data_IF_318338999856
#
_entry.id   IF_318338999856
#
_cell.length_a   1.000
_cell.length_b   1.000
_cell.length_c   1.000
_cell.angle_alpha   90.00
_cell.angle_beta   90.00
_cell.angle_gamma   90.00
#
_symmetry.space_group_name_H-M   'P 1'
#
loop_
_entity.id
_entity.type
_entity.pdbx_description
1 polymer ?
#
# COMPACT_ATOMS: atom_id res chain seq x y z
N UNK A 1 -4.50 -5.67 11.44
CA UNK A 1 -3.71 -5.05 12.01
C UNK A 1 -4.25 -5.02 13.06
N UNK A 2 -2.63 -5.41 13.59
CA UNK A 2 -2.57 -5.25 15.40
C UNK A 2 -2.77 -4.12 16.37
N UNK A 3 -3.26 -3.35 17.38
CA UNK A 3 -3.52 -2.12 18.04
C UNK A 3 -1.80 -2.06 18.08
N UNK A 4 -1.18 -0.70 17.85
CA UNK A 4 -0.15 -0.32 18.43
C UNK A 4 1.20 -0.47 17.56
N UNK A 5 0.78 -2.07 16.63
CA UNK A 5 2.03 -2.71 15.62
C UNK A 5 1.63 -2.54 14.47
N UNK A 6 -0.02 -2.10 13.83
CA UNK A 6 -0.01 -2.14 12.67
C UNK A 6 0.15 -3.53 11.74
N UNK A 7 0.32 -3.85 10.58
CA UNK A 7 0.92 -5.07 9.59
C UNK A 7 2.12 -5.16 9.31
N UNK A 8 2.70 -6.11 9.79
CA UNK A 8 4.68 -6.43 9.66
C UNK A 8 4.68 -7.64 8.43
N UNK A 9 5.49 -7.77 7.30
CA UNK A 9 5.53 -8.68 6.23
C UNK A 9 7.15 -8.89 5.96
N UNK A 10 7.78 -9.69 5.67
CA UNK A 10 8.98 -9.83 5.04
C UNK A 10 9.24 -11.19 3.68
N UNK A 11 8.36 -9.73 2.81
CA UNK A 11 8.64 -10.34 1.71
C UNK A 11 9.92 -10.12 0.88
N UNK A 12 10.28 -11.24 -0.16
CA UNK A 12 11.70 -11.75 -0.65
C UNK A 12 11.66 -10.46 -1.78
N UNK A 13 12.91 -10.85 -2.21
CA UNK A 13 13.21 -10.23 -3.98
C UNK A 13 12.43 -11.29 -4.77
N UNK A 14 11.66 -10.67 -5.38
CA UNK A 14 11.07 -11.93 -6.32
C UNK A 14 9.19 -11.84 -5.98
N UNK A 15 9.17 -11.52 -4.56
CA UNK A 15 7.86 -11.43 -4.28
C UNK A 15 6.95 -10.67 -5.03
N UNK A 16 5.59 -10.83 -4.73
CA UNK A 16 4.58 -9.96 -5.38
C UNK A 16 3.06 -10.30 -3.95
N UNK A 17 2.75 -8.71 -3.93
CA UNK A 17 2.14 -8.31 -2.80
C UNK A 17 1.51 -7.59 -3.32
N UNK A 18 -0.79 -8.49 -3.58
CA UNK A 18 -1.39 -7.20 -3.77
C UNK A 18 -2.02 -6.15 -2.24
N UNK A 19 -2.30 -5.40 -2.90
CA UNK A 19 -3.06 -4.27 -1.56
C UNK A 19 -4.76 -4.31 -2.43
N UNK A 20 -5.67 -4.66 -1.77
CA UNK A 20 -6.63 -4.33 -2.44
C UNK A 20 -7.55 -3.65 -1.42
N UNK A 21 -8.48 -2.84 -2.30
CA UNK A 21 -9.96 -2.01 -1.49
C UNK A 21 -10.88 -2.59 -2.21
N UNK A 22 -11.51 -3.77 -1.54
CA UNK A 22 -13.02 -4.15 -2.06
C UNK A 22 -13.82 -3.50 -2.24
N UNK A 23 -14.32 -3.45 -3.30
CA UNK A 23 -16.56 -2.82 -3.32
C UNK A 23 -16.96 -3.28 -2.24
N UNK A 24 -18.21 -2.49 -2.26
CA UNK A 24 -19.12 -2.58 -1.68
C UNK A 24 -19.76 -3.97 -2.45
N UNK A 25 -20.71 -4.82 -2.12
CA UNK A 25 -22.06 -5.09 -2.73
C UNK A 25 -22.70 -5.54 -1.38
N UNK A 26 -23.80 -6.48 -1.92
CA UNK A 26 -25.39 -6.68 -1.24
C UNK A 26 -24.95 -8.03 0.01
N UNK A 27 -23.03 -8.47 -0.06
CA UNK A 27 -22.97 -9.29 1.21
C UNK A 27 -22.09 -8.48 1.91
N UNK A 28 -21.57 -7.41 1.54
CA UNK A 28 -20.88 -7.19 2.78
C UNK A 28 -21.15 -5.77 3.37
N UNK A 29 -21.01 -6.46 4.64
CA UNK A 29 -21.80 -5.94 6.07
C UNK A 29 -20.59 -4.49 5.89
N UNK A 30 -21.24 -3.07 5.42
CA UNK A 30 -20.67 -2.05 6.20
C UNK A 30 -20.29 -0.71 4.72
N UNK A 31 -20.31 -0.19 4.84
CA UNK A 31 -20.27 1.02 4.04
C UNK A 31 -18.68 1.10 3.41
N UNK A 32 -18.56 1.98 2.06
CA UNK A 32 -17.59 1.72 1.29
C UNK A 32 -16.40 2.67 2.11
N UNK A 33 -15.11 1.86 2.06
CA UNK A 33 -14.00 3.58 2.65
C UNK A 33 -13.40 3.67 2.28
N UNK A 34 -13.19 4.88 1.90
CA UNK A 34 -12.71 5.89 1.05
C UNK A 34 -10.79 6.21 2.07
N UNK A 35 -9.87 5.86 0.77
CA UNK A 35 -8.78 5.84 1.35
C UNK A 35 -8.07 5.83 0.21
N UNK A 36 -6.88 7.53 0.76
CA UNK A 36 -5.87 7.02 -0.65
C UNK A 36 -4.49 6.46 0.87
N UNK A 37 -3.77 5.47 -0.09
CA UNK A 37 -2.79 4.70 0.63
C UNK A 37 -1.44 4.91 0.38
N UNK A 38 -0.56 5.53 0.72
CA UNK A 38 1.35 6.01 0.33
C UNK A 38 2.17 5.06 1.15
N UNK A 39 3.38 4.94 0.03
CA UNK A 39 4.56 4.70 0.71
C UNK A 39 5.04 6.06 1.10
N UNK A 40 5.71 5.76 2.62
CA UNK A 40 6.51 6.76 3.33
C UNK A 40 7.47 6.45 3.69
N UNK A 41 8.14 7.44 4.77
CA UNK A 41 9.84 6.67 5.32
C UNK A 41 9.17 7.16 6.95
N UNK A 42 9.97 6.69 7.50
CA UNK A 42 9.60 5.54 9.04
C UNK A 42 8.91 7.16 9.80
N UNK A 43 9.75 8.22 9.63
CA UNK A 43 8.80 9.42 10.73
C UNK A 43 7.91 9.49 10.10
N UNK A 44 7.45 9.34 8.65
CA UNK A 44 6.00 9.78 8.26
C UNK A 44 5.46 8.88 9.00
N UNK A 45 5.74 7.06 9.21
CA UNK A 45 4.73 5.97 9.50
C UNK A 45 4.10 6.44 11.12
N UNK A 46 5.83 6.70 11.31
CA UNK A 46 5.84 7.19 13.53
C UNK A 46 4.67 7.81 14.04
N UNK A 47 4.40 8.66 13.07
CA UNK A 47 3.99 10.03 12.94
C UNK A 47 2.86 10.08 12.24
N UNK A 48 2.36 9.09 11.46
CA UNK A 48 1.01 8.87 10.73
C UNK A 48 0.57 10.22 10.05
N UNK A 49 1.85 10.76 9.11
CA UNK A 49 1.60 12.02 8.67
C UNK A 49 2.39 11.79 7.23
N UNK A 50 1.75 12.56 6.13
CA UNK A 50 1.72 12.43 4.75
C UNK A 50 2.76 13.89 4.31
N UNK A 51 3.22 13.87 3.34
CA UNK A 51 3.77 14.91 2.79
C UNK A 51 3.35 15.90 1.47
N UNK A 52 3.48 16.59 0.86
CA UNK A 52 2.10 17.02 -0.47
C UNK A 52 3.36 16.33 -1.77
N UNK A 53 4.46 16.28 -1.51
CA UNK A 53 5.01 15.50 -2.49
C UNK A 53 4.50 13.96 -2.85
N UNK A 54 4.29 13.33 -1.96
CA UNK A 54 3.89 11.94 -2.18
C UNK A 54 2.78 11.61 -2.57
N UNK A 55 2.90 10.83 -3.51
CA UNK A 55 2.22 10.16 -4.45
C UNK A 55 1.14 9.08 -4.38
N UNK A 56 0.08 8.85 -4.64
CA UNK A 56 -0.70 7.39 -3.59
C UNK A 56 -0.19 6.25 -4.49
N UNK A 57 -0.05 5.06 -3.93
CA UNK A 57 0.40 3.98 -4.42
C UNK A 57 -1.14 3.08 -5.00
N UNK A 58 -2.52 3.66 -3.79
CA UNK A 58 -3.39 3.23 -3.87
C UNK A 58 -4.45 4.07 -3.76
N UNK A 59 -5.47 4.63 -4.77
CA UNK A 59 -6.58 5.80 -4.75
C UNK A 59 -8.03 4.88 -4.44
N UNK A 60 -8.54 4.31 -3.25
CA UNK A 60 -9.64 3.99 -2.65
C UNK A 60 -10.76 4.45 -2.67
N UNK A 61 -11.23 5.27 -4.03
CA UNK A 61 -12.21 5.84 -4.50
C UNK A 61 -13.26 5.58 -5.32
N UNK A 62 -13.49 4.12 -5.79
CA UNK A 62 -14.54 3.35 -6.74
C UNK A 62 -15.25 2.76 -6.12
N UNK A 63 -16.56 2.96 -5.23
CA UNK A 63 -17.33 1.84 -4.18
C UNK A 63 -17.87 0.82 -5.28
N UNK A 64 -17.81 0.81 -6.11
CA UNK A 64 -18.57 -0.44 -7.29
C UNK A 64 -17.32 -1.43 -7.77
N UNK A 65 -16.39 -0.63 -7.19
CA UNK A 65 -15.00 -1.73 -8.13
C UNK A 65 -14.01 -2.17 -7.12
N UNK A 66 -13.56 -3.36 -6.92
CA UNK A 66 -12.63 -3.82 -6.44
C UNK A 66 -11.28 -3.05 -7.11
N UNK A 67 -10.33 -2.46 -6.38
CA UNK A 67 -9.49 -1.40 -6.94
C UNK A 67 -8.23 -2.26 -6.39
N UNK A 68 -7.01 -2.23 -6.68
CA UNK A 68 -6.12 -3.13 -6.53
C UNK A 68 -4.78 -2.82 -7.13
N UNK A 69 -3.59 -2.58 -6.00
CA UNK A 69 -2.32 -2.21 -6.52
C UNK A 69 -1.20 -3.13 -6.24
N UNK A 70 -0.74 -4.12 -6.95
CA UNK A 70 0.32 -4.95 -7.17
C UNK A 70 1.58 -4.22 -6.94
N UNK A 71 2.28 -4.70 -5.79
CA UNK A 71 3.94 -4.30 -4.98
C UNK A 71 4.76 -5.81 -6.29
N UNK A 72 5.24 -5.46 -6.38
CA UNK A 72 6.72 -6.17 -7.35
C UNK A 72 8.24 -5.91 -6.16
N UNK A 73 8.13 -6.66 -5.20
CA UNK A 73 9.80 -6.89 -4.85
C UNK A 73 10.79 -7.55 -5.54
N UNK A 74 11.40 -6.32 -5.90
CA UNK A 74 12.48 -5.98 -6.86
C UNK A 74 13.50 -4.90 -6.83
N UNK A 75 14.59 -5.09 -7.38
CA UNK A 75 15.81 -4.25 -7.26
C UNK A 75 15.73 -3.22 -8.29
N UNK A 76 15.38 -3.17 -9.78
CA UNK A 76 15.24 -2.60 -10.87
C UNK A 76 13.57 -2.86 -11.08
N UNK A 77 13.45 -1.24 -11.57
CA UNK A 77 11.96 -1.25 -12.00
C UNK A 77 12.11 -1.05 -13.69
N UNK A 78 11.86 -1.61 -14.79
CA UNK A 78 11.63 -0.63 -16.02
C UNK A 78 10.78 0.11 -15.85
N UNK A 79 10.05 0.53 -15.31
CA UNK A 79 9.24 2.15 -15.07
C UNK A 79 9.92 3.18 -14.46
N UNK A 80 9.82 3.69 -15.23
CA UNK A 80 10.57 5.68 -14.33
C UNK A 80 9.57 6.17 -13.09
N UNK A 81 8.39 5.55 -12.67
CA UNK A 81 7.60 5.51 -11.66
C UNK A 81 7.26 4.45 -11.11
N UNK A 82 8.25 2.76 -11.28
CA UNK A 82 7.57 1.92 -10.50
C UNK A 82 8.42 1.43 -9.21
N UNK A 83 8.51 1.07 -8.09
CA UNK A 83 9.03 0.92 -7.17
C UNK A 83 10.17 0.02 -7.38
N UNK A 84 10.96 0.16 -6.20
CA UNK A 84 12.29 -0.61 -6.50
C UNK A 84 12.87 -0.90 -4.38
N UNK A 85 13.07 -2.43 -4.69
CA UNK A 85 13.39 -2.88 -2.97
C UNK A 85 14.64 -2.97 -2.84
N UNK A 86 15.04 -2.77 -2.25
CA UNK A 86 16.74 -3.73 -1.42
C UNK A 86 16.67 -4.64 -0.24
N UNK A 87 17.62 -5.58 -0.77
CA UNK A 87 17.20 -6.59 0.34
C UNK A 87 17.69 -6.05 1.78
N UNK A 88 17.35 -6.06 2.82
CA UNK A 88 17.15 -6.06 4.42
C UNK A 88 17.39 -4.31 4.60
N UNK A 89 16.16 -3.70 4.28
CA UNK A 89 15.52 -2.11 4.30
C UNK A 89 13.92 -2.35 4.35
N UNK A 90 13.73 -1.46 4.99
CA UNK A 90 12.76 -1.85 5.75
C UNK A 90 11.77 -0.41 4.73
N UNK A 91 10.71 -1.18 4.67
CA UNK A 91 9.62 -0.16 3.81
C UNK A 91 8.54 0.07 4.71
N UNK A 92 8.24 1.36 4.42
CA UNK A 92 6.27 1.82 5.37
C UNK A 92 5.36 2.13 4.08
N UNK A 93 4.10 1.55 5.00
CA UNK A 93 2.80 2.07 3.84
C UNK A 93 1.80 2.12 4.42
#
# INVERSE_FOLDING_TARGET
>A
FLPGQGLVLYPQIGDKLDIICPKVDSKTVGQYEYYKVYMVDKDQADRCTIKKENTPLLNCAKPDQDVKFTIKFQEFSPNLWGLEFQKNKDYYI
#
